data_IF_147068748912
#
_entry.id   IF_147068748912
#
_cell.length_a   1.000
_cell.length_b   1.000
_cell.length_c   1.000
_cell.angle_alpha   90.00
_cell.angle_beta   90.00
_cell.angle_gamma   90.00
#
_symmetry.space_group_name_H-M   'P 1'
#
loop_
_entity.id
_entity.type
_entity.pdbx_description
1 polymer ?
#
# COMPACT_ATOMS: atom_id res chain seq x y z
N UNK A 1 -9.96 63.33 -15.92
CA UNK A 1 -9.21 62.23 -16.34
C UNK A 1 -9.81 60.91 -14.72
N UNK A 2 -10.19 59.78 -15.61
CA UNK A 2 -10.92 58.70 -15.02
C UNK A 2 -10.28 57.75 -15.39
N UNK A 3 -8.82 57.00 -14.98
CA UNK A 3 -8.34 55.59 -15.38
C UNK A 3 -9.43 54.49 -14.41
N UNK A 4 -9.96 54.74 -14.89
CA UNK A 4 -10.82 53.25 -14.38
C UNK A 4 -9.31 52.20 -14.47
N UNK A 5 -8.90 51.33 -13.86
CA UNK A 5 -8.14 50.34 -13.75
C UNK A 5 -9.63 48.97 -14.61
N UNK A 6 -9.18 48.09 -15.89
CA UNK A 6 -9.43 47.63 -16.38
C UNK A 6 -9.56 46.13 -14.92
N UNK A 7 -10.41 45.49 -14.66
CA UNK A 7 -10.78 44.72 -13.56
C UNK A 7 -10.69 43.44 -15.13
N UNK A 8 -9.58 42.25 -15.72
CA UNK A 8 -9.37 41.88 -16.51
C UNK A 8 -10.47 40.35 -16.33
N UNK A 9 -11.67 41.25 -17.09
CA UNK A 9 -12.30 39.95 -17.53
C UNK A 9 -12.14 38.70 -18.06
N UNK A 10 -11.30 37.75 -17.56
CA UNK A 10 -11.01 36.53 -18.39
C UNK A 10 -11.82 36.44 -19.18
N UNK A 11 -11.17 36.18 -20.51
CA UNK A 11 -12.23 35.88 -22.17
C UNK A 11 -12.68 34.40 -21.71
N UNK A 12 -14.19 34.23 -22.12
CA UNK A 12 -15.01 33.38 -21.75
C UNK A 12 -14.41 31.67 -22.29
N UNK A 13 -13.26 31.84 -23.20
CA UNK A 13 -12.82 30.79 -23.61
C UNK A 13 -11.50 30.62 -22.59
N UNK A 14 -11.09 31.71 -22.25
CA UNK A 14 -9.79 30.74 -20.62
C UNK A 14 -10.94 30.59 -19.43
N UNK A 15 -11.88 31.25 -19.47
CA UNK A 15 -12.55 30.83 -17.86
C UNK A 15 -13.22 29.18 -18.46
N UNK A 16 -13.51 28.81 -19.79
CA UNK A 16 -13.69 27.65 -20.07
C UNK A 16 -12.92 26.48 -20.08
N UNK A 17 -11.76 26.66 -21.06
CA UNK A 17 -10.54 26.02 -20.82
C UNK A 17 -10.10 26.02 -18.83
N UNK A 18 -9.94 26.99 -18.15
CA UNK A 18 -10.09 26.69 -16.53
C UNK A 18 -10.82 25.86 -16.04
N UNK A 19 -12.12 25.93 -16.74
CA UNK A 19 -13.02 25.22 -15.92
C UNK A 19 -12.75 23.73 -16.76
N UNK A 20 -12.52 23.29 -17.46
CA UNK A 20 -11.62 22.00 -18.22
C UNK A 20 -10.82 21.30 -17.78
N UNK A 21 -9.60 22.70 -17.38
CA UNK A 21 -9.09 22.20 -16.53
C UNK A 21 -9.02 21.44 -15.29
N UNK A 22 -9.99 22.55 -14.57
CA UNK A 22 -10.03 21.91 -13.27
C UNK A 22 -11.36 21.04 -12.73
N UNK A 23 -12.09 20.78 -14.37
CA UNK A 23 -12.96 19.29 -14.41
C UNK A 23 -11.68 18.10 -14.55
N UNK A 24 -11.05 17.83 -15.43
CA UNK A 24 -9.90 17.54 -15.93
C UNK A 24 -8.71 16.69 -14.41
N UNK A 25 -8.84 18.40 -13.63
CA UNK A 25 -7.92 17.90 -12.43
C UNK A 25 -9.19 17.64 -11.36
N UNK A 26 -10.06 17.20 -11.75
CA UNK A 26 -10.94 16.12 -10.54
C UNK A 26 -9.96 14.89 -10.79
N UNK A 27 -9.10 15.05 -9.23
CA UNK A 27 -8.18 14.45 -9.12
C UNK A 27 -8.33 12.57 -9.11
N UNK A 28 -7.29 11.97 -9.75
CA UNK A 28 -7.01 10.08 -8.99
C UNK A 28 -6.80 10.68 -7.32
N UNK A 29 -8.00 10.99 -6.81
CA UNK A 29 -7.70 11.41 -5.11
C UNK A 29 -7.70 9.70 -4.58
N UNK A 30 -6.63 9.22 -3.85
CA UNK A 30 -6.73 7.62 -2.94
C UNK A 30 -6.51 8.46 -1.79
N UNK A 31 -7.52 8.38 -0.45
CA UNK A 31 -7.63 8.27 1.01
C UNK A 31 -8.30 7.45 1.60
N UNK A 32 -8.57 7.34 2.61
CA UNK A 32 -9.29 6.97 3.54
C UNK A 32 -9.85 7.92 5.03
N UNK A 33 -11.44 7.08 5.31
CA UNK A 33 -11.59 7.89 6.21
C UNK A 33 -12.14 6.31 7.46
N UNK A 34 -12.90 6.81 8.27
CA UNK A 34 -13.55 5.84 9.63
C UNK A 34 -13.70 4.73 8.82
N UNK A 35 -14.78 4.72 7.59
CA UNK A 35 -15.68 3.92 7.30
C UNK A 35 -15.06 3.12 5.89
N UNK A 36 -13.86 3.86 5.40
CA UNK A 36 -13.80 3.10 4.03
C UNK A 36 -12.16 3.49 3.27
N UNK A 37 -11.50 3.31 2.30
CA UNK A 37 -11.53 3.86 0.98
C UNK A 37 -11.90 4.19 0.66
N UNK A 38 -11.29 5.75 -0.09
CA UNK A 38 -11.91 6.16 -0.48
C UNK A 38 -11.10 6.78 -1.78
N UNK A 39 -11.90 5.99 -3.16
CA UNK A 39 -11.35 6.32 -4.61
C UNK A 39 -12.03 7.54 -5.31
N UNK A 40 -11.41 8.21 -5.85
CA UNK A 40 -12.12 9.66 -6.23
C UNK A 40 -13.66 10.17 -6.28
N UNK A 41 -13.27 10.71 -4.75
CA UNK A 41 -14.30 10.99 -3.61
C UNK A 41 -15.11 9.95 -3.56
N UNK A 42 -15.14 8.91 -3.55
CA UNK A 42 -16.31 7.76 -3.40
C UNK A 42 -15.90 6.38 -3.01
N UNK A 43 -16.39 6.83 -1.21
CA UNK A 43 -16.50 5.40 -0.48
C UNK A 43 -16.36 3.97 -1.24
N UNK A 44 -15.22 2.94 -0.94
CA UNK A 44 -15.70 2.16 -1.67
C UNK A 44 -15.69 0.59 -0.23
N UNK A 45 -16.94 -0.53 -0.61
CA UNK A 45 -16.49 -1.70 -0.24
C UNK A 45 -15.54 -2.23 -1.01
N UNK A 46 -14.55 -2.80 -0.92
CA UNK A 46 -13.32 -3.58 -1.83
C UNK A 46 -13.35 -4.84 -1.38
N UNK A 47 -13.67 -5.99 -2.59
CA UNK A 47 -13.83 -7.30 -2.16
C UNK A 47 -12.68 -7.00 -3.09
N UNK A 48 -11.86 -8.60 -2.59
CA UNK A 48 -10.73 -9.02 -2.97
C UNK A 48 -10.65 -10.32 -2.32
N UNK A 49 -9.24 -10.85 -3.58
CA UNK A 49 -8.96 -12.29 -3.65
C UNK A 49 -7.28 -12.20 -3.90
N UNK A 50 -6.73 -13.29 -3.18
CA UNK A 50 -4.85 -13.44 -3.17
C UNK A 50 -4.75 -14.71 -4.76
N UNK A 51 -4.00 -13.80 -5.62
CA UNK A 51 -3.37 -14.76 -6.62
C UNK A 51 -1.91 -14.69 -6.11
N UNK A 52 -1.10 -15.41 -6.54
CA UNK A 52 0.58 -15.36 -6.22
C UNK A 52 1.17 -16.05 -7.49
N UNK A 53 1.47 -14.37 -8.11
CA UNK A 53 2.19 -14.86 -9.71
C UNK A 53 3.23 -15.75 -9.84
N UNK A 54 3.86 -16.20 -9.16
CA UNK A 54 4.96 -17.63 -9.39
C UNK A 54 4.37 -18.78 -9.03
N UNK A 55 2.95 -19.06 -8.11
CA UNK A 55 1.81 -20.01 -8.18
C UNK A 55 1.30 -20.21 -9.39
N UNK A 56 1.45 -19.73 -10.47
CA UNK A 56 0.90 -20.31 -12.08
C UNK A 56 1.49 -20.00 -13.19
N UNK A 57 1.66 -20.12 -13.98
CA UNK A 57 1.87 -19.76 -15.57
C UNK A 57 1.40 -18.85 -16.08
N UNK A 58 2.09 -18.21 -16.68
CA UNK A 58 1.52 -16.84 -18.06
C UNK A 58 0.64 -16.99 -18.36
N UNK A 59 -0.29 -18.36 -19.28
CA UNK A 59 -1.14 -18.39 -19.67
C UNK A 59 -2.32 -18.18 -19.13
N UNK A 60 -2.16 -19.02 -17.89
CA UNK A 60 -3.18 -19.17 -16.45
C UNK A 60 -3.48 -17.67 -16.30
N UNK A 61 -2.69 -16.59 -16.31
CA UNK A 61 -3.33 -15.37 -15.31
C UNK A 61 -4.26 -14.83 -15.89
N UNK A 62 -4.45 -14.94 -17.60
CA UNK A 62 -5.75 -13.85 -17.90
C UNK A 62 -7.15 -14.71 -17.50
N UNK A 63 -7.50 -15.85 -17.67
CA UNK A 63 -8.04 -16.61 -17.14
C UNK A 63 -8.49 -16.57 -15.37
N UNK A 64 -7.10 -16.68 -14.96
CA UNK A 64 -7.48 -16.69 -13.57
C UNK A 64 -7.95 -14.76 -12.79
N UNK A 65 -7.57 -14.08 -13.75
CA UNK A 65 -7.77 -12.45 -13.91
C UNK A 65 -9.42 -12.34 -13.87
N UNK A 66 -9.84 -13.23 -14.82
CA UNK A 66 -11.35 -12.92 -14.96
C UNK A 66 -11.97 -13.86 -14.23
N UNK A 67 -11.67 -14.75 -13.43
CA UNK A 67 -12.42 -15.40 -12.72
C UNK A 67 -12.77 -14.12 -10.93
N UNK A 68 -11.50 -13.91 -10.73
CA UNK A 68 -11.48 -12.89 -9.78
C UNK A 68 -12.41 -11.80 -9.88
N UNK A 69 -13.22 -11.18 -11.44
CA UNK A 69 -13.53 -10.16 -11.86
C UNK A 69 -14.72 -10.45 -11.46
N UNK A 70 -15.26 -10.14 -10.37
CA UNK A 70 -16.59 -9.79 -9.26
C UNK A 70 -16.03 -8.65 -8.61
N UNK A 71 -15.94 -7.33 -8.84
CA UNK A 71 -15.47 -5.92 -8.43
C UNK A 71 -14.03 -5.95 -8.02
N UNK A 72 -13.42 -7.13 -8.48
CA UNK A 72 -12.20 -7.40 -7.25
C UNK A 72 -10.51 -6.67 -7.35
N UNK A 73 -10.01 -5.64 -6.52
CA UNK A 73 -9.23 -4.76 -6.75
C UNK A 73 -7.85 -5.56 -6.47
N UNK A 74 -6.82 -5.67 -7.24
CA UNK A 74 -6.05 -6.17 -7.12
C UNK A 74 -4.75 -5.55 -5.66
N UNK A 75 -5.10 -6.06 -4.19
CA UNK A 75 -3.84 -5.62 -3.55
C UNK A 75 -2.38 -6.00 -4.01
N UNK A 76 -2.07 -5.40 -4.81
CA UNK A 76 -0.48 -5.36 -5.13
C UNK A 76 0.72 -5.32 -3.72
N UNK A 77 0.70 -6.46 -4.02
CA UNK A 77 2.00 -6.88 -2.88
C UNK A 77 3.22 -6.83 -3.54
N UNK A 78 4.55 -6.09 -3.41
CA UNK A 78 5.21 -5.81 -4.24
C UNK A 78 6.32 -7.21 -3.70
N UNK A 79 6.10 -7.67 -2.85
CA UNK A 79 6.61 -8.83 -1.79
C UNK A 79 6.55 -10.22 -2.44
N UNK A 80 6.58 -10.40 -3.68
CA UNK A 80 5.46 -12.01 -4.31
C UNK A 80 7.28 -12.44 -5.06
N UNK A 81 8.18 -11.50 -4.66
CA UNK A 81 9.82 -11.67 -5.23
C UNK A 81 10.97 -11.28 -4.28
N UNK A 82 10.34 -10.94 -2.33
CA UNK A 82 11.72 -10.92 -1.46
C UNK A 82 11.84 -9.48 -0.61
N UNK A 83 11.13 -9.30 0.49
CA UNK A 83 10.95 -9.02 1.84
C UNK A 83 10.34 -8.83 2.48
N UNK A 84 9.83 -10.27 3.28
CA UNK A 84 8.62 -10.62 4.06
C UNK A 84 7.37 -10.27 3.24
N UNK A 85 6.63 -11.79 2.99
CA UNK A 85 5.49 -12.42 2.86
C UNK A 85 4.78 -13.10 4.21
N UNK A 86 4.04 -13.02 4.33
CA UNK A 86 2.34 -13.93 5.10
C UNK A 86 2.89 -15.40 4.56
N UNK A 87 3.71 -16.34 4.77
CA UNK A 87 3.93 -17.56 5.03
C UNK A 87 4.85 -17.32 6.25
N UNK A 88 4.31 -18.65 6.91
CA UNK A 88 5.22 -18.99 7.94
C UNK A 88 6.71 -19.51 7.48
N UNK A 89 7.39 -19.01 8.66
CA UNK A 89 8.63 -18.96 8.09
C UNK A 89 9.58 -18.56 6.85
N UNK A 90 10.20 -17.76 7.03
CA UNK A 90 11.72 -17.18 5.84
C UNK A 90 11.62 -17.32 4.58
N UNK A 91 10.44 -17.49 3.58
CA UNK A 91 10.65 -18.33 2.62
C UNK A 91 10.83 -16.73 1.62
N UNK A 92 10.76 -15.50 1.91
CA UNK A 92 10.81 -14.22 0.85
C UNK A 92 12.20 -14.08 0.89
N UNK A 93 13.07 -14.26 1.66
CA UNK A 93 14.23 -13.79 1.91
C UNK A 93 15.12 -13.94 1.02
N UNK A 94 15.88 -13.43 0.37
CA UNK A 94 17.16 -14.00 -0.67
C UNK A 94 18.18 -15.26 0.52
N UNK A 95 18.91 -16.38 0.10
CA UNK A 95 19.74 -17.07 1.02
C UNK A 95 21.06 -16.07 0.89
N UNK A 96 21.29 -15.45 -0.01
CA UNK A 96 22.77 -14.67 0.15
C UNK A 96 22.73 -13.56 1.62
N UNK A 97 21.59 -13.24 1.63
CA UNK A 97 21.41 -11.98 2.05
C UNK A 97 21.25 -12.60 3.75
N UNK A 98 21.49 -13.54 4.38
CA UNK A 98 21.96 -14.46 5.27
C UNK A 98 23.35 -13.91 5.34
N UNK A 99 24.26 -14.21 4.45
CA UNK A 99 25.70 -14.01 4.63
C UNK A 99 26.34 -12.65 4.87
N UNK A 100 25.46 -11.75 4.54
CA UNK A 100 25.74 -9.97 4.82
C UNK A 100 26.39 -10.19 6.18
N UNK A 101 27.60 -9.54 6.50
CA UNK A 101 27.83 -9.27 7.82
C UNK A 101 27.44 -8.57 8.58
N UNK A 102 27.26 -9.58 9.94
CA UNK A 102 26.52 -8.39 11.33
C UNK A 102 24.85 -8.07 10.95
N UNK A 103 24.31 -9.15 9.83
CA UNK A 103 23.06 -9.08 9.45
C UNK A 103 21.81 -9.75 10.60
N UNK A 104 20.46 -8.97 11.00
CA UNK A 104 19.85 -9.49 11.92
C UNK A 104 18.46 -9.34 11.24
N UNK A 105 17.61 -10.23 10.53
CA UNK A 105 16.78 -9.80 9.65
C UNK A 105 15.38 -9.41 10.90
N UNK A 106 14.56 -8.40 10.36
CA UNK A 106 13.43 -8.35 10.95
C UNK A 106 13.79 -7.79 12.37
N UNK A 107 14.62 -6.60 12.82
CA UNK A 107 14.88 -5.85 14.04
C UNK A 107 15.69 -4.58 13.21
N UNK A 108 15.57 -3.75 14.04
CA UNK A 108 16.40 -2.40 14.14
C UNK A 108 17.91 -2.78 13.36
N UNK A 109 18.21 -3.17 12.51
CA UNK A 109 19.58 -3.19 11.70
C UNK A 109 19.70 -3.06 10.63
N UNK A 110 20.91 -2.18 10.60
CA UNK A 110 21.35 -1.39 9.76
C UNK A 110 21.69 -2.11 8.04
N UNK A 111 22.49 -2.97 8.04
CA UNK A 111 22.45 -3.98 7.26
C UNK A 111 21.19 -4.51 6.08
N UNK A 112 20.42 -5.00 7.30
CA UNK A 112 18.72 -5.50 6.64
C UNK A 112 17.92 -4.09 6.45
N UNK A 113 17.85 -3.17 6.94
CA UNK A 113 17.24 -2.02 6.88
C UNK A 113 17.68 -1.32 5.07
N UNK A 114 18.94 -1.43 5.10
CA UNK A 114 19.27 -0.87 3.83
C UNK A 114 18.67 -1.86 2.91
N UNK A 115 19.02 -3.80 2.84
CA UNK A 115 18.28 -4.23 1.87
C UNK A 115 17.20 -4.07 1.62
N UNK A 116 16.02 -4.27 2.81
CA UNK A 116 15.09 -4.02 2.46
C UNK A 116 14.44 -2.76 1.56
N UNK A 117 14.78 -1.61 2.54
CA UNK A 117 14.80 -0.16 1.51
C UNK A 117 14.92 0.00 0.34
N UNK A 118 16.34 -0.67 0.07
CA UNK A 118 16.49 -0.80 -1.38
C UNK A 118 15.87 -1.97 -2.55
N UNK A 119 15.69 -3.00 -1.90
CA UNK A 119 14.39 -3.80 -3.01
C UNK A 119 13.12 -3.06 -3.11
N UNK A 120 12.56 -3.04 -1.67
CA UNK A 120 11.17 -1.87 -1.58
C UNK A 120 11.19 -0.87 -2.73
N UNK A 121 12.02 0.21 -2.51
CA UNK A 121 12.09 1.69 -3.75
C UNK A 121 12.10 1.08 -4.77
N UNK A 122 13.30 -0.03 -5.04
CA UNK A 122 13.24 -0.81 -6.82
C UNK A 122 12.18 -1.51 -7.00
N UNK A 123 11.06 -1.74 -6.34
CA UNK A 123 10.01 -1.85 -6.99
C UNK A 123 8.78 -1.07 -7.09
N UNK A 124 8.75 -0.45 -5.86
CA UNK A 124 7.80 0.83 -5.86
C UNK A 124 8.50 1.87 -7.01
N UNK A 125 9.60 1.75 -7.28
CA UNK A 125 9.74 3.02 -8.59
C UNK A 125 9.33 2.07 -10.16
N UNK A 126 10.11 0.76 -9.73
CA UNK A 126 9.59 -0.06 -11.45
C UNK A 126 7.89 -0.02 -11.40
N UNK A 127 6.74 0.37 -10.29
CA UNK A 127 5.59 0.14 -10.61
C UNK A 127 5.11 1.84 -10.71
N UNK A 128 5.96 2.95 -10.24
CA UNK A 128 5.88 4.11 -11.18
C UNK A 128 6.28 4.22 -12.11
N UNK A 129 7.35 3.82 -12.58
CA UNK A 129 7.93 3.91 -14.24
C UNK A 129 6.78 3.44 -15.05
N UNK A 130 5.66 2.19 -14.85
CA UNK A 130 4.93 2.03 -15.51
C UNK A 130 3.21 2.32 -15.32
N UNK A 131 3.56 3.85 -14.04
CA UNK A 131 2.25 4.35 -14.11
C UNK A 131 1.10 3.34 -13.20
N UNK A 132 1.22 1.92 -12.18
CA UNK A 132 0.78 1.32 -12.04
C UNK A 132 -0.33 1.79 -10.59
N UNK A 133 0.30 2.41 -9.80
CA UNK A 133 -0.57 3.48 -8.86
C UNK A 133 -1.75 4.19 -9.24
N UNK A 134 -2.63 3.65 -8.55
CA UNK A 134 -4.16 4.84 -8.78
C UNK A 134 -3.89 5.75 -8.52
N UNK A 135 -3.02 6.86 -8.41
CA UNK A 135 -2.75 7.98 -8.21
C UNK A 135 -2.05 8.45 -9.59
N UNK A 136 -1.45 7.66 -10.44
CA UNK A 136 -1.21 7.44 -11.70
C UNK A 136 -2.14 7.39 -12.78
N UNK A 137 -3.38 6.94 -12.32
CA UNK A 137 -4.41 6.13 -13.29
C UNK A 137 -4.31 4.70 -13.22
N UNK A 138 -3.32 4.19 -12.57
CA UNK A 138 -3.21 2.12 -12.22
C UNK A 138 -4.39 1.77 -11.74
N UNK A 139 -3.87 0.48 -11.73
CA UNK A 139 -4.87 -0.50 -11.12
C UNK A 139 -4.06 -1.08 -9.38
N UNK A 140 -3.26 -0.09 -9.21
CA UNK A 140 -2.84 -0.37 -7.98
C UNK A 140 -3.08 0.73 -6.86
N UNK A 141 -4.23 0.26 -5.55
CA UNK A 141 -5.09 0.91 -5.14
C UNK A 141 -4.48 0.88 -3.23
N UNK A 142 -3.74 -0.25 -3.22
CA UNK A 142 -3.21 0.00 -1.76
C UNK A 142 -2.05 -1.08 -1.64
N UNK A 143 -1.36 -0.82 -0.60
CA UNK A 143 0.34 -1.40 -0.25
C UNK A 143 0.18 -1.98 1.00
N UNK A 144 1.31 -2.96 1.04
CA UNK A 144 1.53 -4.11 2.48
C UNK A 144 2.93 -4.01 2.59
N UNK A 145 3.57 -2.90 3.48
CA UNK A 145 4.66 -3.50 4.25
C UNK A 145 4.48 -3.81 5.45
N UNK A 146 6.26 -5.18 5.32
CA UNK A 146 6.19 -5.74 6.77
C UNK A 146 4.72 -6.83 6.21
N UNK A 147 4.68 -8.12 7.47
CA UNK A 147 3.88 -8.94 7.20
C UNK A 147 3.58 -9.62 8.24
N UNK A 148 2.66 -9.39 9.62
CA UNK A 148 2.35 -10.31 10.98
C UNK A 148 3.25 -9.97 11.53
N UNK A 149 4.12 -9.06 11.89
CA UNK A 149 5.19 -8.39 12.11
C UNK A 149 4.80 -8.49 13.69
N UNK A 150 3.52 -7.76 14.36
CA UNK A 150 3.80 -7.63 15.60
C UNK A 150 3.84 -8.54 16.94
N UNK A 151 3.77 -9.93 16.94
CA UNK A 151 4.59 -10.97 17.72
C UNK A 151 6.12 -10.73 17.81
N UNK A 152 6.48 -10.72 16.15
CA UNK A 152 7.96 -10.21 16.41
C UNK A 152 8.34 -8.72 16.94
N UNK A 153 7.66 -7.74 16.67
CA UNK A 153 8.31 -6.39 16.74
C UNK A 153 7.73 -6.50 18.92
N UNK A 154 6.99 -7.47 19.42
CA UNK A 154 7.15 -7.56 20.96
C UNK A 154 8.30 -8.25 21.10
N UNK A 155 8.84 -9.64 20.73
CA UNK A 155 9.35 -10.38 20.66
C UNK A 155 10.91 -9.60 21.04
N UNK A 156 11.19 -8.79 19.94
CA UNK A 156 12.81 -7.96 19.93
C UNK A 156 12.33 -6.37 20.49
N UNK A 157 11.35 -6.21 21.52
CA UNK A 157 10.95 -5.47 22.26
C UNK A 157 11.00 -3.61 21.56
N UNK A 158 12.14 -3.18 22.14
CA UNK A 158 12.86 -2.04 21.88
C UNK A 158 13.13 -1.46 20.53
N UNK A 159 13.74 -2.22 19.94
CA UNK A 159 14.62 -2.72 18.28
C UNK A 159 13.19 -3.45 17.90
N UNK A 160 12.26 -4.25 18.07
CA UNK A 160 11.37 -3.85 16.85
C UNK A 160 10.53 -3.24 16.96
N UNK A 161 9.79 -2.32 17.84
CA UNK A 161 9.24 -0.82 17.97
C UNK A 161 9.84 0.22 16.68
N UNK A 162 11.63 -0.14 16.97
CA UNK A 162 12.19 1.00 16.00
C UNK A 162 12.03 0.36 14.80
N UNK A 163 12.42 -0.56 14.93
CA UNK A 163 12.36 -1.00 12.95
C UNK A 163 10.87 -0.91 12.55
N UNK A 164 10.14 -0.98 13.65
CA UNK A 164 8.51 -1.13 12.87
C UNK A 164 8.63 0.43 12.49
N UNK A 165 8.97 1.34 13.24
CA UNK A 165 8.28 2.95 12.88
C UNK A 165 9.07 2.90 11.70
N UNK A 166 9.96 2.52 11.46
CA UNK A 166 11.10 2.99 10.67
C UNK A 166 10.76 2.50 9.19
N UNK A 167 10.30 1.47 9.19
CA UNK A 167 9.64 0.43 7.87
C UNK A 167 8.09 0.79 7.18
N UNK A 168 7.38 1.76 8.23
CA UNK A 168 6.36 2.39 7.97
C UNK A 168 6.76 3.84 7.14
N UNK A 169 7.50 4.58 8.12
CA UNK A 169 8.29 5.91 7.59
C UNK A 169 9.11 5.89 6.24
N UNK A 170 9.98 4.50 5.91
CA UNK A 170 10.14 4.34 4.94
C UNK A 170 9.73 4.26 3.62
N UNK A 171 8.62 3.51 3.93
CA UNK A 171 7.36 3.33 2.53
C UNK A 171 6.28 4.99 2.24
N UNK A 172 5.84 5.19 3.51
CA UNK A 172 5.36 6.60 3.43
C UNK A 172 6.23 7.36 2.28
N UNK A 173 7.57 7.52 3.13
CA UNK A 173 8.13 8.22 2.44
C UNK A 173 8.55 8.33 0.83
N UNK A 174 8.58 7.10 0.48
CA UNK A 174 8.56 6.68 -1.09
C UNK A 174 7.19 7.02 -1.84
N UNK A 175 6.45 7.74 -1.44
CA UNK A 175 5.38 8.82 -2.21
C UNK A 175 4.61 7.89 -3.02
N UNK A 176 3.99 6.84 -3.14
CA UNK A 176 3.15 6.22 -3.82
C UNK A 176 2.05 6.92 -4.10
N UNK A 177 1.40 7.49 -3.09
CA UNK A 177 0.18 7.69 -3.57
C UNK A 177 -1.02 7.34 -3.22
N UNK A 178 -1.04 6.20 -3.08
CA UNK A 178 -1.94 5.28 -1.96
C UNK A 178 -1.25 5.24 -0.86
N UNK A 179 -2.68 4.43 0.24
CA UNK A 179 -2.80 4.08 1.56
C UNK A 179 -1.54 2.66 1.73
N UNK A 180 -0.53 2.59 2.65
CA UNK A 180 -0.28 1.71 3.28
C UNK A 180 -0.91 1.12 4.12
N UNK A 181 -0.79 -0.66 4.41
CA UNK A 181 -0.97 -1.33 5.68
C UNK A 181 0.11 -2.17 5.72
N UNK A 182 0.05 -2.93 7.29
CA UNK A 182 0.10 -3.73 7.81
C UNK A 182 -0.43 -4.71 8.64
N UNK A 183 -0.83 -5.74 8.10
CA UNK A 183 -1.10 -7.16 8.84
C UNK A 183 -0.88 -7.56 10.42
N UNK A 184 -1.60 -7.60 11.03
CA UNK A 184 -1.79 -7.98 12.45
C UNK A 184 -0.75 -7.00 13.09
N UNK A 185 -0.71 -5.80 13.05
CA UNK A 185 0.03 -4.73 13.42
C UNK A 185 -0.90 -3.51 14.38
N UNK A 186 -0.74 -4.10 15.73
CA UNK A 186 -1.90 -3.41 16.66
C UNK A 186 -1.09 -1.92 16.72
N UNK A 187 0.06 -2.00 16.85
CA UNK A 187 0.80 -0.49 16.91
C UNK A 187 1.30 0.22 15.79
N UNK A 188 0.76 0.15 14.42
CA UNK A 188 1.26 0.45 13.16
C UNK A 188 1.21 1.87 13.50
N UNK A 189 2.09 3.05 12.80
CA UNK A 189 1.86 4.03 12.96
C UNK A 189 1.42 5.00 11.88
N UNK A 190 0.99 6.19 12.06
CA UNK A 190 0.44 7.02 11.05
C UNK A 190 1.14 7.13 10.00
N UNK A 191 0.42 7.51 9.08
CA UNK A 191 -0.40 6.97 8.02
C UNK A 191 -0.87 5.28 7.97
N UNK A 192 -0.10 4.68 8.38
CA UNK A 192 -0.47 3.44 8.31
C UNK A 192 -1.47 2.61 8.25
N UNK A 193 -2.24 1.73 7.78
CA UNK A 193 -3.48 1.14 8.41
C UNK A 193 -3.50 -0.10 9.46
N UNK A 194 -3.13 -0.44 9.91
CA UNK A 194 -3.73 -1.92 10.53
C UNK A 194 -4.42 -2.41 10.56
N UNK A 195 -4.16 -4.08 9.54
CA UNK A 195 -5.35 -4.63 8.96
C UNK A 195 -5.67 -6.27 9.84
N UNK A 196 -6.79 -6.73 10.01
CA UNK A 196 -6.80 -8.13 10.49
C UNK A 196 -6.29 -9.51 9.31
N UNK A 197 -5.96 -10.38 9.81
CA UNK A 197 -5.94 -11.46 9.41
C UNK A 197 -6.86 -12.71 10.20
N UNK A 198 -7.26 -13.76 9.61
CA UNK A 198 -7.50 -15.05 10.26
C UNK A 198 -8.83 -15.67 9.37
N UNK A 199 -9.44 -16.74 9.92
CA UNK A 199 -10.71 -17.32 9.26
C UNK A 199 -11.98 -16.39 9.88
N UNK A 200 -12.04 -15.31 11.10
CA UNK A 200 -13.07 -14.65 11.13
C UNK A 200 -11.86 -13.30 12.13
N UNK A 201 -12.72 -12.24 11.44
CA UNK A 201 -11.86 -11.10 11.26
C UNK A 201 -13.32 -9.82 12.00
N UNK A 202 -14.34 -10.46 12.71
CA UNK A 202 -15.83 -8.87 12.60
C UNK A 202 -15.58 -8.65 13.70
N UNK A 203 -14.82 -9.21 14.75
CA UNK A 203 -14.47 -7.95 15.75
C UNK A 203 -13.44 -7.47 15.88
N UNK A 204 -12.50 -7.22 15.24
CA UNK A 204 -11.19 -6.53 14.79
C UNK A 204 -11.62 -4.65 14.57
N UNK A 205 -10.93 -4.09 15.10
CA UNK A 205 -11.09 -2.31 15.05
C UNK A 205 -9.57 -2.09 14.98
N UNK A 206 -9.27 -1.22 13.79
CA UNK A 206 -8.05 -0.41 13.85
C UNK A 206 -7.81 0.36 14.91
N UNK A 207 -6.56 0.52 14.65
CA UNK A 207 -6.13 1.09 16.39
C UNK A 207 -6.29 2.57 16.45
N UNK A 208 -6.68 3.40 14.97
CA UNK A 208 -7.01 4.57 15.57
C UNK A 208 -8.58 5.02 14.64
N UNK A 209 -9.31 5.55 15.39
CA UNK A 209 -11.09 5.96 15.12
C UNK A 209 -11.29 6.45 13.65
N UNK A 210 -10.24 6.51 13.07
CA UNK A 210 -9.89 7.21 11.63
C UNK A 210 -9.81 6.66 10.60
N UNK A 211 -9.51 5.32 10.78
CA UNK A 211 -8.89 4.39 10.00
C UNK A 211 -9.94 3.12 9.86
N UNK A 212 -10.19 2.82 8.21
CA UNK A 212 -11.24 2.02 8.00
C UNK A 212 -10.50 0.50 8.63
N UNK A 213 -11.96 -0.48 8.76
CA UNK A 213 -11.54 -1.46 9.37
C UNK A 213 -11.15 -2.61 8.02
N UNK A 214 -10.32 -3.05 7.90
CA UNK A 214 -9.82 -4.02 6.34
C UNK A 214 -9.45 -5.27 7.38
N UNK A 215 -9.66 -6.38 6.13
CA UNK A 215 -9.18 -7.73 6.60
C UNK A 215 -8.75 -8.41 5.53
N UNK A 216 -7.26 -8.28 5.68
CA UNK A 216 -6.41 -8.60 4.79
C UNK A 216 -6.24 -9.93 4.10
N UNK A 217 -6.58 -10.75 4.90
CA UNK A 217 -6.32 -11.96 5.13
C UNK A 217 -7.56 -13.84 5.46
N UNK A 218 -8.73 -13.68 4.96
CA UNK A 218 -9.77 -14.02 4.90
C UNK A 218 -9.13 -15.63 4.42
N UNK A 219 -8.73 -16.61 5.65
CA UNK A 219 -8.34 -17.51 5.65
C UNK A 219 -9.17 -18.97 4.83
N UNK A 220 -9.03 -19.06 3.45
CA UNK A 220 -10.61 -19.87 2.96
C UNK A 220 -10.00 -21.86 3.37
N UNK A 221 -9.23 -21.37 3.92
CA UNK A 221 -8.56 -23.35 3.93
C UNK A 221 -7.14 -23.35 4.89
N UNK A 222 -6.79 -24.19 4.93
CA UNK A 222 -5.57 -24.75 5.57
C UNK A 222 -4.51 -25.72 4.85
#
# INVERSE_FOLDING_TARGET
MVVWSSLDFLSPLRFFLLLLFLLLAAQYGMTYDKKAIVINCQRKILISGSIHYPRSTLEMWEGLSKKLRMEAWMLYRPTSSGMAINLHLAIGFPVWLKYVPRISFRTDNEPFKMAMQGFTKKIVDMMKTESLFASQGGPIILSEIENEYGPESKAFGAAGHAYLNWAAQMVVGLGTGVPWVMCKENDAPDPVINTCNGFYCHSFTPNKPDKPTMWTEAWSGW
#
